data_IF_585067695538
#
_entry.id   IF_585067695538
#
_cell.length_a   1.000
_cell.length_b   1.000
_cell.length_c   1.000
_cell.angle_alpha   90.00
_cell.angle_beta   90.00
_cell.angle_gamma   90.00
#
_symmetry.space_group_name_H-M   'P 1'
#
loop_
_entity.id
_entity.type
_entity.pdbx_description
1 polymer ?
#
# COMPACT_ATOMS: atom_id res chain seq x y z
N UNK A 1 -1.40 28.85 -21.80
CA UNK A 1 -1.11 27.49 -22.70
C UNK A 1 -2.49 26.38 -22.11
N UNK A 2 -3.51 26.12 -22.88
CA UNK A 2 -4.57 25.08 -22.43
C UNK A 2 -4.30 24.02 -22.80
N UNK A 3 -3.75 22.67 -22.89
CA UNK A 3 -3.29 21.28 -23.06
C UNK A 3 -4.97 20.67 -23.26
N UNK A 4 -5.76 20.54 -24.08
CA UNK A 4 -6.49 19.30 -24.45
C UNK A 4 -6.02 18.28 -23.19
N UNK A 5 -6.72 17.89 -22.39
CA UNK A 5 -6.13 16.36 -21.33
C UNK A 5 -7.58 15.84 -21.61
N UNK A 6 -8.02 15.29 -23.21
CA UNK A 6 -9.06 14.05 -23.71
C UNK A 6 -8.60 12.75 -23.64
N UNK A 7 -8.78 12.18 -22.62
CA UNK A 7 -8.00 10.77 -22.19
C UNK A 7 -9.16 10.07 -21.25
N UNK A 8 -9.79 9.36 -22.04
CA UNK A 8 -10.52 7.73 -22.09
C UNK A 8 -11.52 7.26 -20.47
N UNK A 9 -12.36 7.81 -20.23
CA UNK A 9 -13.01 6.82 -19.82
C UNK A 9 -13.69 6.12 -20.39
N UNK A 10 -12.91 4.77 -20.22
CA UNK A 10 -13.83 3.39 -20.63
C UNK A 10 -12.31 2.39 -19.82
N UNK A 11 -13.05 2.23 -18.34
CA UNK A 11 -12.73 0.92 -17.38
C UNK A 11 -13.98 1.38 -16.23
N UNK A 12 -15.42 1.74 -16.33
CA UNK A 12 -16.25 0.95 -15.39
C UNK A 12 -17.49 0.53 -15.81
N UNK A 13 -17.23 -0.87 -16.81
CA UNK A 13 -18.66 -1.62 -16.91
C UNK A 13 -18.08 -2.69 -16.74
N UNK A 14 -17.51 -3.71 -15.76
CA UNK A 14 -17.96 -4.58 -15.14
C UNK A 14 -18.26 -4.79 -13.51
N UNK A 15 -19.48 -4.58 -12.99
CA UNK A 15 -20.05 -5.38 -12.09
C UNK A 15 -21.34 -4.43 -11.86
N UNK A 16 -22.44 -4.56 -12.54
CA UNK A 16 -23.54 -4.57 -12.49
C UNK A 16 -24.29 -6.12 -12.08
N UNK A 17 -24.75 -6.20 -10.71
CA UNK A 17 -25.74 -7.42 -10.31
C UNK A 17 -27.40 -6.70 -10.72
N UNK A 18 -27.51 -8.14 -11.31
CA UNK A 18 -28.74 -8.32 -12.09
C UNK A 18 -29.88 -7.39 -10.67
N UNK A 19 -30.58 -6.33 -11.07
CA UNK A 19 -32.04 -6.31 -10.50
C UNK A 19 -32.72 -6.63 -10.62
N UNK A 20 -33.43 -7.63 -9.59
CA UNK A 20 -34.57 -8.78 -9.38
C UNK A 20 -35.50 -7.91 -8.76
N UNK A 21 -36.09 -6.96 -9.62
CA UNK A 21 -37.77 -5.91 -8.79
C UNK A 21 -38.62 -6.90 -7.97
N UNK A 22 -38.81 -6.60 -6.71
CA UNK A 22 -40.10 -6.78 -6.02
C UNK A 22 -40.73 -5.28 -6.21
N UNK A 23 -41.96 -5.45 -6.63
CA UNK A 23 -43.11 -3.95 -6.01
C UNK A 23 -43.52 -4.40 -4.93
N UNK A 24 -43.54 -3.57 -3.79
CA UNK A 24 -44.24 -3.66 -2.71
C UNK A 24 -44.45 -1.88 -1.87
N UNK A 25 -45.19 -1.02 -1.95
CA UNK A 25 -45.50 -0.25 -1.60
C UNK A 25 -45.45 0.49 -0.23
N UNK A 26 -45.44 1.89 -0.88
CA UNK A 26 -45.58 2.82 0.22
C UNK A 26 -46.36 3.21 1.23
N UNK A 27 -45.44 2.49 2.58
CA UNK A 27 -46.21 2.43 3.48
C UNK A 27 -45.45 3.93 4.55
N UNK A 28 -45.95 4.78 4.75
CA UNK A 28 -45.98 5.99 5.46
C UNK A 28 -45.57 5.74 6.92
N UNK A 29 -44.97 5.59 7.73
CA UNK A 29 -45.26 5.30 9.25
C UNK A 29 -44.02 6.64 9.89
N UNK A 30 -44.57 7.70 10.62
CA UNK A 30 -44.46 8.50 11.76
C UNK A 30 -43.14 8.20 12.09
N UNK A 31 -42.72 9.62 12.13
CA UNK A 31 -41.87 9.95 13.90
C UNK A 31 -42.08 9.44 14.68
N UNK A 32 -40.77 8.88 15.21
CA UNK A 32 -40.39 8.53 16.45
C UNK A 32 -39.23 9.79 16.98
N UNK A 33 -39.35 10.27 18.31
CA UNK A 33 -38.74 11.08 18.97
C UNK A 33 -37.61 10.44 19.22
N UNK A 34 -36.41 10.95 18.87
CA UNK A 34 -34.89 9.93 19.22
C UNK A 34 -34.67 10.95 21.47
N UNK A 35 -35.10 10.25 21.47
CA UNK A 35 -34.43 10.19 23.00
C UNK A 35 -32.97 10.28 23.51
N UNK A 36 -32.74 11.74 23.56
CA UNK A 36 -30.95 11.86 24.42
C UNK A 36 -31.44 11.45 25.64
N UNK A 37 -30.54 10.71 25.72
CA UNK A 37 -29.99 10.29 27.05
C UNK A 37 -28.54 11.24 27.45
N UNK A 38 -28.63 12.02 28.66
CA UNK A 38 -27.66 13.03 29.01
C UNK A 38 -26.19 11.62 29.19
N UNK A 39 -25.07 11.80 29.00
CA UNK A 39 -23.80 11.53 29.22
C UNK A 39 -23.18 11.77 30.72
N UNK A 40 -23.59 11.52 31.74
CA UNK A 40 -22.65 11.91 32.99
C UNK A 40 -21.46 12.29 33.08
N UNK A 41 -21.10 13.93 33.42
CA UNK A 41 -19.51 13.77 33.39
C UNK A 41 -18.45 13.22 34.91
N UNK A 42 -18.20 12.50 34.43
CA UNK A 42 -17.12 11.53 35.41
C UNK A 42 -16.25 12.67 35.31
N UNK A 43 -16.11 13.55 37.12
CA UNK A 43 -15.38 14.16 37.21
C UNK A 43 -14.09 13.49 38.05
N UNK A 44 -12.78 12.97 37.23
CA UNK A 44 -11.63 12.30 38.22
C UNK A 44 -10.70 13.00 38.26
N UNK A 45 -10.39 13.66 39.47
CA UNK A 45 -9.32 14.39 40.19
C UNK A 45 -7.56 14.50 39.81
N UNK A 46 -7.20 15.35 40.22
CA UNK A 46 -6.24 15.78 40.23
C UNK A 46 -5.28 14.61 40.96
N UNK A 47 -4.22 13.78 40.54
CA UNK A 47 -3.28 13.13 41.09
C UNK A 47 -1.91 13.16 40.30
N UNK A 48 -1.48 14.02 40.79
CA UNK A 48 0.21 14.51 41.10
C UNK A 48 0.76 13.06 41.41
N UNK A 49 1.20 12.46 41.22
CA UNK A 49 2.06 11.66 41.45
C UNK A 49 3.76 12.03 40.90
N UNK A 50 4.71 11.93 42.08
CA UNK A 50 6.24 12.91 41.43
C UNK A 50 7.03 11.30 42.15
N UNK A 51 7.64 10.70 41.47
CA UNK A 51 8.31 9.82 41.67
C UNK A 51 9.84 10.15 42.09
N UNK A 52 9.56 10.11 43.65
CA UNK A 52 11.08 10.23 44.63
C UNK A 52 11.82 9.90 43.52
N UNK A 53 13.40 10.74 43.45
CA UNK A 53 14.58 9.82 42.91
C UNK A 53 15.05 9.37 44.06
N UNK A 54 14.97 7.98 43.85
CA UNK A 54 15.76 6.98 44.95
C UNK A 54 16.85 6.59 44.51
N UNK A 55 18.27 7.12 44.58
CA UNK A 55 19.65 6.42 43.66
C UNK A 55 19.23 5.11 44.79
N UNK A 56 19.39 4.16 43.43
CA UNK A 56 19.44 2.53 43.68
C UNK A 56 21.15 2.54 43.12
N UNK A 57 21.98 2.01 43.82
CA UNK A 57 22.96 2.27 43.61
C UNK A 57 23.58 1.10 42.33
N UNK A 58 23.61 1.14 41.49
CA UNK A 58 23.76 0.15 40.35
C UNK A 58 25.08 -1.03 40.89
N UNK A 59 24.76 -2.15 40.83
CA UNK A 59 25.69 -3.21 41.35
C UNK A 59 26.08 -3.74 40.05
N UNK A 60 27.50 -3.33 39.11
CA UNK A 60 27.95 -3.94 37.73
C UNK A 60 27.60 -5.52 38.24
N UNK A 61 26.79 -6.40 37.59
CA UNK A 61 26.81 -7.49 37.17
C UNK A 61 27.75 -7.97 36.00
N UNK A 62 29.21 -7.98 36.38
CA UNK A 62 29.75 -9.22 35.47
C UNK A 62 28.90 -10.55 35.78
N UNK A 63 29.12 -11.18 34.77
CA UNK A 63 28.87 -12.33 33.94
C UNK A 63 27.81 -12.59 33.46
N UNK A 64 27.37 -12.67 32.16
CA UNK A 64 27.54 -13.72 31.25
C UNK A 64 27.55 -13.59 30.06
N UNK A 65 28.71 -14.32 29.21
CA UNK A 65 28.52 -14.36 27.81
C UNK A 65 27.80 -13.63 26.57
N UNK A 66 27.99 -12.78 26.37
CA UNK A 66 26.79 -12.71 24.54
C UNK A 66 27.80 -13.76 23.62
N UNK A 67 28.09 -15.07 23.48
CA UNK A 67 27.72 -15.60 22.24
C UNK A 67 27.09 -15.23 21.49
N UNK A 68 26.83 -13.95 21.55
CA UNK A 68 25.42 -13.43 20.56
C UNK A 68 25.72 -14.48 18.96
N UNK A 69 25.33 -15.61 18.78
CA UNK A 69 24.78 -16.16 17.50
C UNK A 69 24.91 -15.22 16.43
N UNK A 70 25.31 -14.47 15.50
CA UNK A 70 25.28 -13.81 14.74
C UNK A 70 24.60 -14.17 13.80
N UNK A 71 22.37 -13.64 13.60
CA UNK A 71 21.87 -14.43 13.30
C UNK A 71 22.18 -13.87 11.59
N UNK A 72 22.64 -14.81 10.92
CA UNK A 72 22.86 -14.05 9.34
C UNK A 72 21.37 -13.68 9.22
N UNK A 73 21.57 -12.90 8.29
CA UNK A 73 20.13 -12.07 8.09
C UNK A 73 19.71 -12.67 7.07
N UNK A 74 18.28 -13.52 7.37
CA UNK A 74 17.61 -14.30 6.55
C UNK A 74 17.89 -14.29 4.95
N UNK A 75 17.86 -15.12 4.18
CA UNK A 75 18.49 -15.14 2.41
C UNK A 75 17.09 -14.54 1.97
N UNK A 76 17.60 -13.77 1.03
CA UNK A 76 16.66 -13.50 -0.02
C UNK A 76 15.64 -14.38 -0.39
N UNK A 77 14.36 -13.64 -0.05
CA UNK A 77 13.23 -14.74 -0.37
C UNK A 77 12.58 -14.42 -1.88
N UNK A 78 13.13 -15.74 -3.02
CA UNK A 78 12.83 -15.16 -4.25
C UNK A 78 11.60 -15.85 -4.47
N UNK A 79 10.77 -14.62 -4.24
CA UNK A 79 9.00 -14.89 -4.72
C UNK A 79 9.01 -15.56 -6.07
N UNK A 80 8.55 -16.90 -6.16
CA UNK A 80 8.24 -17.56 -7.46
C UNK A 80 7.14 -17.01 -8.03
N UNK A 81 7.67 -16.42 -9.32
CA UNK A 81 6.68 -15.92 -10.19
C UNK A 81 5.36 -16.90 -10.59
N UNK A 82 4.26 -16.27 -10.29
CA UNK A 82 3.08 -17.16 -10.20
C UNK A 82 2.59 -17.86 -9.04
N UNK A 83 3.13 -17.71 -7.56
CA UNK A 83 3.15 -18.70 -6.50
C UNK A 83 1.71 -18.23 -6.24
N UNK A 84 1.44 -17.42 -5.46
CA UNK A 84 0.37 -16.97 -5.09
C UNK A 84 0.95 -17.13 -3.45
N UNK A 85 2.06 -17.06 -2.67
CA UNK A 85 2.31 -17.66 -1.53
C UNK A 85 2.51 -16.50 -0.88
N UNK A 86 2.42 -15.01 -1.35
CA UNK A 86 2.31 -13.94 -0.65
C UNK A 86 1.25 -12.99 -0.72
N UNK A 87 0.21 -12.58 -1.31
CA UNK A 87 -0.59 -12.22 -2.03
C UNK A 87 -1.31 -11.65 -1.03
N UNK A 88 -1.89 -12.80 0.15
CA UNK A 88 -2.53 -11.78 1.44
C UNK A 88 -1.70 -10.96 1.94
N UNK A 89 -0.60 -10.93 2.48
CA UNK A 89 0.35 -10.14 3.45
C UNK A 89 0.61 -9.12 2.03
N UNK A 90 0.97 -8.52 0.93
CA UNK A 90 1.08 -8.14 0.10
C UNK A 90 -0.61 -7.08 -0.09
N UNK A 91 -1.19 -7.83 -0.71
CA UNK A 91 -2.64 -7.16 -1.03
C UNK A 91 -2.70 -6.31 0.58
N UNK A 92 -3.13 -6.51 1.66
CA UNK A 92 -2.87 -6.06 2.73
C UNK A 92 -2.26 -4.74 3.15
N UNK A 93 -1.03 -4.54 3.03
CA UNK A 93 0.10 -3.99 3.07
C UNK A 93 -0.20 -2.63 1.89
N UNK A 94 -0.77 -3.28 1.05
CA UNK A 94 -0.89 -2.41 -0.57
C UNK A 94 -2.50 -1.31 -0.11
N UNK A 95 -3.21 -2.29 0.57
CA UNK A 95 -4.25 -1.66 0.98
C UNK A 95 -4.34 -0.35 2.45
N UNK A 96 -3.16 -0.64 2.79
CA UNK A 96 -2.85 0.07 3.91
C UNK A 96 -2.03 1.42 3.83
N UNK A 97 -0.92 1.23 2.55
CA UNK A 97 0.15 2.24 2.13
C UNK A 97 -1.08 3.31 1.35
N UNK A 98 -1.88 2.67 0.44
CA UNK A 98 -2.85 3.40 -0.49
C UNK A 98 -4.12 4.71 0.37
N UNK A 99 -4.63 3.81 1.72
CA UNK A 99 -5.52 4.26 2.40
C UNK A 99 -5.04 5.77 2.58
N UNK A 100 -2.99 4.90 3.42
CA UNK A 100 -2.27 6.64 3.99
C UNK A 100 -2.05 7.57 3.14
N UNK A 101 -2.12 6.86 1.56
CA UNK A 101 -1.94 7.95 0.80
C UNK A 101 -2.95 8.82 0.51
N UNK A 102 -3.80 8.30 0.19
CA UNK A 102 -5.51 8.97 0.38
C UNK A 102 -5.73 10.36 1.39
N UNK A 103 -5.61 9.90 2.58
CA UNK A 103 -5.78 10.74 4.21
C UNK A 103 -4.33 11.73 4.00
N UNK A 104 -3.44 11.73 3.13
CA UNK A 104 -2.26 12.70 2.91
C UNK A 104 -2.93 13.32 1.83
N UNK A 105 -3.38 12.99 1.22
CA UNK A 105 -3.54 13.71 -0.03
C UNK A 105 -4.41 15.15 0.28
N UNK A 106 -5.83 13.87 0.77
CA UNK A 106 -6.98 15.19 1.07
C UNK A 106 -6.73 15.74 2.48
N UNK A 107 -5.75 15.69 3.24
CA UNK A 107 -5.01 16.73 4.27
C UNK A 107 -3.85 17.60 3.80
N UNK A 108 -3.48 17.01 3.22
CA UNK A 108 -1.98 18.01 2.89
C UNK A 108 -1.55 18.35 1.95
N UNK A 109 -2.47 18.25 0.56
CA UNK A 109 -2.28 18.38 -0.60
C UNK A 109 -3.54 19.21 -1.40
N UNK A 110 -4.81 18.92 -0.93
CA UNK A 110 -5.74 19.75 -1.15
C UNK A 110 -5.80 20.64 -1.97
N UNK A 111 -5.06 21.76 -1.73
CA UNK A 111 -4.74 22.61 -2.37
C UNK A 111 -4.19 22.84 -4.08
N UNK A 112 -3.19 21.89 -4.19
CA UNK A 112 -2.79 21.68 -5.52
C UNK A 112 -3.88 21.27 -6.73
N UNK A 113 -3.41 22.02 -7.65
CA UNK A 113 -3.73 21.98 -9.21
C UNK A 113 -4.08 20.89 -9.40
N UNK A 114 -5.18 20.33 -9.83
CA UNK A 114 -5.73 18.92 -10.45
C UNK A 114 -5.95 18.20 -9.05
N UNK A 115 -6.14 18.83 -7.85
CA UNK A 115 -6.21 17.61 -6.73
C UNK A 115 -7.51 17.02 -6.77
N UNK A 116 -8.36 17.21 -7.32
CA UNK A 116 -9.67 16.68 -7.32
C UNK A 116 -9.94 15.29 -8.44
N UNK A 117 -9.30 15.54 -9.63
CA UNK A 117 -8.46 14.54 -10.44
C UNK A 117 -8.08 13.05 -9.87
N UNK A 118 -7.07 13.75 -9.49
CA UNK A 118 -5.67 12.74 -9.21
C UNK A 118 -6.33 12.29 -7.97
N UNK A 119 -6.94 13.01 -6.69
CA UNK A 119 -7.84 12.37 -5.81
C UNK A 119 -8.83 11.21 -6.18
N UNK A 120 -9.29 11.60 -7.05
CA UNK A 120 -10.84 10.54 -7.31
C UNK A 120 -9.79 9.22 -8.00
N UNK A 121 -8.60 9.25 -8.67
CA UNK A 121 -8.13 8.23 -9.26
C UNK A 121 -7.35 7.39 -7.95
N UNK A 122 -6.65 8.01 -7.18
CA UNK A 122 -6.37 7.49 -6.15
C UNK A 122 -7.03 6.66 -4.91
N UNK A 123 -8.61 7.09 -5.01
CA UNK A 123 -9.36 6.62 -4.43
C UNK A 123 -10.14 5.70 -5.18
N UNK A 124 -10.07 5.46 -6.38
CA UNK A 124 -10.44 4.41 -7.07
C UNK A 124 -9.19 3.29 -6.73
N UNK A 125 -8.32 3.30 -7.05
CA UNK A 125 -7.31 2.84 -6.79
C UNK A 125 -6.84 1.78 -5.65
N UNK A 126 -7.10 2.67 -4.54
CA UNK A 126 -7.44 2.22 -3.48
C UNK A 126 -8.63 1.20 -3.19
N UNK A 127 -9.86 1.82 -3.76
CA UNK A 127 -10.78 0.63 -3.90
C UNK A 127 -10.74 -0.66 -4.43
N UNK A 128 -9.78 -0.65 -5.84
CA UNK A 128 -8.94 -2.02 -6.14
C UNK A 128 -8.33 -2.48 -5.72
N UNK A 129 -7.52 -1.82 -4.49
CA UNK A 129 -6.63 -2.75 -4.01
C UNK A 129 -7.30 -3.35 -2.74
N UNK A 130 -8.21 -3.18 -1.92
CA UNK A 130 -9.52 -3.76 -0.94
C UNK A 130 -9.96 -4.51 -1.89
N UNK A 131 -10.44 -4.59 -3.07
CA UNK A 131 -11.09 -5.57 -3.68
C UNK A 131 -9.94 -6.73 -4.23
N UNK A 132 -8.51 -6.74 -4.02
CA UNK A 132 -7.74 -7.40 -4.78
C UNK A 132 -7.98 -8.58 -3.09
N UNK A 133 -7.13 -7.40 -2.14
CA UNK A 133 -7.19 -8.48 -0.96
C UNK A 133 -8.72 -9.24 -0.26
N UNK A 134 -9.51 -8.43 -0.48
CA UNK A 134 -10.88 -9.19 -0.33
C UNK A 134 -11.03 -10.77 -0.85
N UNK A 135 -10.33 -10.96 -2.54
CA UNK A 135 -10.56 -11.41 -3.26
C UNK A 135 -9.62 -12.94 -3.11
N UNK A 136 -8.63 -12.72 -2.59
CA UNK A 136 -7.46 -13.44 -2.34
C UNK A 136 -8.48 -14.42 -1.41
N UNK A 137 -8.95 -13.78 0.07
CA UNK A 137 -10.37 -14.58 1.13
C UNK A 137 -11.17 -15.14 0.41
N UNK A 138 -11.34 -15.14 -0.75
CA UNK A 138 -12.20 -16.03 -1.91
C UNK A 138 -11.86 -16.89 -2.77
N UNK A 139 -10.46 -17.07 -2.81
CA UNK A 139 -9.52 -17.55 -3.33
C UNK A 139 -10.18 -17.49 -5.01
N UNK A 140 -10.23 -16.10 -5.24
CA UNK A 140 -10.28 -15.80 -6.77
C UNK A 140 -9.47 -15.28 -7.54
N UNK A 141 -8.20 -16.25 -8.21
CA UNK A 141 -7.07 -15.57 -8.54
C UNK A 141 -7.28 -14.69 -10.01
N UNK A 142 -8.41 -15.20 -11.04
CA UNK A 142 -8.70 -14.62 -11.69
C UNK A 142 -9.45 -13.21 -11.53
N UNK A 143 -10.15 -12.95 -10.91
CA UNK A 143 -10.24 -11.84 -10.05
C UNK A 143 -8.83 -10.77 -9.97
N UNK A 144 -8.07 -11.02 -9.10
CA UNK A 144 -7.12 -10.35 -8.91
C UNK A 144 -6.33 -10.15 -10.02
N UNK A 145 -5.82 -11.11 -10.81
CA UNK A 145 -5.14 -10.97 -12.53
C UNK A 145 -5.37 -9.70 -12.94
N UNK A 146 -6.95 -9.71 -12.87
CA UNK A 146 -7.53 -8.99 -13.94
C UNK A 146 -7.30 -7.13 -13.32
N UNK A 147 -7.10 -7.03 -12.49
CA UNK A 147 -7.20 -5.88 -11.70
C UNK A 147 -6.17 -5.44 -11.41
N UNK A 148 -5.06 -5.81 -11.14
CA UNK A 148 -3.50 -5.75 -11.37
C UNK A 148 -2.79 -4.89 -12.31
N UNK A 149 -2.96 -5.67 -13.46
CA UNK A 149 -2.72 -4.75 -14.73
C UNK A 149 -2.93 -3.15 -15.31
N UNK A 150 -4.26 -3.20 -14.39
CA UNK A 150 -5.31 -1.70 -14.27
C UNK A 150 -4.64 -1.04 -13.83
N UNK A 151 -4.19 -1.28 -12.11
CA UNK A 151 -3.59 -0.78 -11.29
C UNK A 151 -2.58 -0.32 -11.36
N UNK A 152 -1.46 -0.99 -12.06
CA UNK A 152 -0.76 -0.10 -12.31
C UNK A 152 -0.17 1.12 -13.05
N UNK A 153 -0.79 0.85 -13.85
CA UNK A 153 -1.17 1.71 -15.44
C UNK A 153 -1.65 3.57 -14.56
N UNK A 154 -2.50 3.25 -13.69
CA UNK A 154 -3.28 4.09 -13.28
C UNK A 154 -2.41 4.27 -11.61
N UNK A 155 -1.72 4.05 -10.95
CA UNK A 155 -0.92 4.06 -10.14
C UNK A 155 0.20 5.35 -10.29
N UNK A 156 0.88 4.85 -11.66
CA UNK A 156 1.83 5.54 -12.44
C UNK A 156 1.29 7.12 -12.83
N UNK A 157 0.17 7.08 -13.44
CA UNK A 157 -0.15 8.15 -13.44
C UNK A 157 -0.48 9.15 -12.22
N UNK A 158 -0.75 8.45 -11.19
CA UNK A 158 -0.94 9.59 -10.01
C UNK A 158 0.93 9.54 -9.64
N UNK A 159 1.62 9.00 -9.74
CA UNK A 159 2.87 9.56 -9.14
C UNK A 159 2.94 10.21 -10.26
N UNK A 160 3.03 11.15 -11.18
CA UNK A 160 3.36 11.60 -12.28
C UNK A 160 2.36 13.03 -12.04
N UNK A 161 1.46 13.06 -11.86
CA UNK A 161 0.98 14.16 -11.08
C UNK A 161 1.10 14.90 -9.42
N UNK A 162 1.64 14.09 -8.95
CA UNK A 162 2.11 14.34 -7.72
C UNK A 162 3.37 14.83 -7.88
N UNK A 163 4.40 14.11 -8.85
CA UNK A 163 5.89 14.65 -8.58
C UNK A 163 6.06 16.28 -8.25
N UNK A 164 4.96 17.22 -8.79
CA UNK A 164 5.48 18.72 -8.84
C UNK A 164 4.84 19.14 -7.36
N UNK A 165 4.12 18.30 -6.73
CA UNK A 165 2.63 19.21 -6.20
C UNK A 165 3.69 19.60 -4.61
N UNK A 166 3.14 20.79 -3.87
CA UNK A 166 3.47 21.67 -3.14
C UNK A 166 2.87 20.88 -1.39
N UNK A 167 3.46 20.25 -0.36
CA UNK A 167 2.59 20.53 0.75
C UNK A 167 2.51 21.31 1.43
N UNK A 168 1.18 21.10 2.48
CA UNK A 168 1.02 22.12 3.03
C UNK A 168 0.78 21.39 4.33
N UNK A 169 1.50 21.35 5.55
CA UNK A 169 1.41 20.33 6.34
C UNK A 169 0.37 20.31 7.49
N UNK A 170 -0.63 19.77 6.98
CA UNK A 170 -2.17 20.10 8.40
C UNK A 170 -1.94 19.05 9.16
N UNK A 171 -1.94 17.68 8.97
CA UNK A 171 -2.14 16.45 9.42
C UNK A 171 -0.91 16.05 9.37
N UNK A 172 0.02 14.72 10.05
CA UNK A 172 0.47 13.94 9.79
C UNK A 172 -0.04 12.76 9.39
N UNK A 173 0.01 11.65 8.61
CA UNK A 173 -0.46 10.92 8.09
C UNK A 173 0.80 9.56 8.22
N UNK A 174 0.56 8.73 9.03
CA UNK A 174 1.66 7.51 9.11
C UNK A 174 3.03 8.53 9.23
N UNK A 175 4.27 7.14 8.97
CA UNK A 175 5.59 8.27 9.47
C UNK A 175 6.59 8.83 8.38
N UNK A 176 6.24 8.96 7.23
CA UNK A 176 6.80 8.61 5.86
C UNK A 176 5.71 9.79 4.75
N UNK A 177 6.98 10.16 4.29
CA UNK A 177 5.96 11.42 2.96
C UNK A 177 5.12 10.62 1.99
N UNK A 178 4.84 11.89 1.00
CA UNK A 178 3.83 11.26 0.09
C UNK A 178 4.93 10.23 -0.44
N UNK A 179 6.16 10.79 -1.24
CA UNK A 179 6.96 10.15 -2.54
C UNK A 179 7.17 8.94 -1.63
N UNK A 180 8.32 8.84 -0.12
CA UNK A 180 8.45 7.71 -0.10
C UNK A 180 7.15 6.26 -0.12
N UNK A 181 6.24 6.76 0.42
CA UNK A 181 4.55 6.20 0.58
C UNK A 181 4.68 5.66 -0.38
N UNK A 182 4.53 6.33 -2.01
CA UNK A 182 4.21 5.55 -3.27
C UNK A 182 5.49 4.69 -3.49
N UNK A 183 7.09 5.24 -3.04
CA UNK A 183 7.80 4.11 -3.84
C UNK A 183 7.12 2.28 -3.26
N UNK A 184 6.98 2.70 -1.94
CA UNK A 184 6.90 1.77 -1.00
C UNK A 184 5.54 1.29 -1.85
N UNK A 185 4.77 1.86 -2.01
CA UNK A 185 3.34 1.43 -2.76
C UNK A 185 3.83 0.50 -3.73
N UNK A 186 4.56 1.36 -5.05
CA UNK A 186 4.86 0.64 -6.18
C UNK A 186 5.89 -0.79 -6.07
N UNK A 187 6.38 -0.85 -5.27
CA UNK A 187 7.51 -1.80 -4.78
C UNK A 187 6.12 -3.42 -4.14
N UNK A 188 6.01 -2.77 -3.42
CA UNK A 188 4.59 -3.75 -2.92
C UNK A 188 3.68 -4.33 -4.29
N UNK A 189 2.99 -3.03 -4.72
CA UNK A 189 2.28 -3.34 -6.27
C UNK A 189 3.26 -4.29 -7.04
N UNK A 190 4.34 -4.15 -7.49
CA UNK A 190 5.04 -5.09 -8.47
C UNK A 190 5.44 -6.27 -8.22
N UNK A 191 5.43 -6.47 -6.36
CA UNK A 191 6.15 -8.08 -5.80
C UNK A 191 4.63 -8.72 -5.86
N UNK A 192 3.49 -7.95 -5.41
CA UNK A 192 2.11 -8.41 -5.83
C UNK A 192 1.88 -9.40 -7.32
N UNK A 193 2.34 -8.56 -8.30
CA UNK A 193 1.86 -8.41 -9.71
C UNK A 193 2.86 -10.13 -10.11
N UNK A 194 4.38 -10.03 -9.29
CA UNK A 194 5.45 -11.22 -9.68
C UNK A 194 4.83 -12.71 -8.58
N UNK A 195 4.17 -12.10 -7.81
CA UNK A 195 3.58 -13.39 -7.05
C UNK A 195 2.10 -13.59 -7.81
N UNK A 196 1.55 -13.13 -8.54
CA UNK A 196 0.13 -13.62 -8.82
C UNK A 196 0.51 -13.99 -10.79
N UNK A 197 1.38 -13.78 -10.97
CA UNK A 197 2.25 -14.07 -12.52
C UNK A 197 1.97 -12.56 -12.90
N UNK A 198 1.46 -11.50 -12.81
CA UNK A 198 1.60 -10.45 -13.67
C UNK A 198 2.04 -9.71 -14.53
N UNK A 199 2.52 -9.79 -15.51
CA UNK A 199 3.44 -8.97 -15.92
C UNK A 199 3.64 -6.94 -15.66
N UNK A 200 3.89 -6.74 -15.05
CA UNK A 200 4.42 -4.89 -15.01
C UNK A 200 3.87 -4.43 -16.33
N UNK A 201 3.48 -3.32 -16.50
CA UNK A 201 3.31 -2.79 -17.86
C UNK A 201 4.69 -1.97 -18.42
N UNK A 202 5.55 -2.66 -19.16
CA UNK A 202 6.65 -2.16 -19.68
C UNK A 202 6.86 -0.97 -20.26
N UNK A 203 7.66 -0.22 -19.49
CA UNK A 203 7.87 1.12 -20.25
C UNK A 203 8.05 2.44 -19.22
N UNK A 204 8.27 2.06 -18.01
CA UNK A 204 8.27 3.78 -16.68
C UNK A 204 9.27 3.30 -15.96
N UNK A 205 10.21 1.86 -15.76
CA UNK A 205 11.56 2.22 -15.14
C UNK A 205 11.86 0.66 -15.02
N UNK A 206 12.97 -0.17 -16.21
CA UNK A 206 13.54 -1.26 -15.88
C UNK A 206 14.17 -1.22 -14.49
N UNK A 207 14.15 -2.08 -13.84
CA UNK A 207 14.93 -2.76 -12.82
C UNK A 207 16.09 -2.59 -12.78
N UNK A 208 17.54 -2.49 -11.92
CA UNK A 208 18.63 -2.63 -12.83
C UNK A 208 18.58 -4.43 -12.58
N UNK A 209 18.79 -4.94 -13.46
CA UNK A 209 18.82 -6.50 -13.53
C UNK A 209 20.43 -6.61 -12.61
N UNK A 210 20.11 -8.23 -11.72
CA UNK A 210 21.17 -8.48 -10.93
C UNK A 210 22.19 -8.57 -12.02
N UNK A 211 23.61 -7.87 -11.96
CA UNK A 211 24.28 -8.14 -13.27
C UNK A 211 24.75 -9.30 -13.20
N UNK A 212 24.69 -9.94 -14.03
CA UNK A 212 24.96 -11.74 -14.49
C UNK A 212 26.33 -11.57 -14.48
N UNK A 213 26.96 -11.56 -12.81
CA UNK A 213 28.61 -11.92 -12.54
C UNK A 213 28.84 -13.66 -12.06
N UNK A 214 28.21 -14.02 -13.50
CA UNK A 214 28.37 -15.69 -14.14
C UNK A 214 28.90 -16.21 -15.53
N UNK A 215 29.49 -14.93 -16.15
CA UNK A 215 29.86 -15.89 -16.90
C UNK A 215 31.47 -16.81 -16.37
N UNK A 216 31.35 -17.59 -16.48
CA UNK A 216 32.50 -18.87 -15.91
C UNK A 216 33.52 -18.73 -16.74
N UNK A 217 34.80 -18.24 -16.52
CA UNK A 217 35.96 -18.03 -17.11
C UNK A 217 36.13 -19.64 -17.42
N UNK A 218 36.18 -20.19 -18.33
CA UNK A 218 36.45 -21.64 -19.47
C UNK A 218 37.69 -21.35 -19.30
N UNK A 219 38.63 -22.37 -19.23
CA UNK A 219 40.40 -22.25 -19.12
C UNK A 219 40.48 -22.37 -20.85
N UNK A 220 41.30 -22.00 -21.10
CA UNK A 220 41.82 -22.19 -22.56
C UNK A 220 42.43 -23.62 -22.82
N UNK A 221 42.22 -23.96 -23.75
CA UNK A 221 42.66 -25.27 -24.20
C UNK A 221 43.81 -25.45 -24.57
N UNK A 222 44.84 -27.21 -23.94
CA UNK A 222 45.91 -26.82 -23.87
C UNK A 222 46.66 -27.13 -25.67
N UNK A 223 47.84 -26.09 -25.92
CA UNK A 223 48.29 -25.73 -26.91
C UNK A 223 49.12 -27.34 -27.29
N UNK A 224 48.77 -27.92 -28.06
CA UNK A 224 49.90 -29.32 -28.45
C UNK A 224 50.85 -28.67 -29.63
N UNK A 225 52.06 -28.26 -29.17
CA UNK A 225 53.16 -28.19 -29.47
C UNK A 225 53.66 -29.27 -30.57
N UNK A 226 54.13 -29.20 -31.79
CA UNK A 226 54.11 -30.05 -32.88
C UNK A 226 55.60 -30.73 -32.84
#
# INVERSE_FOLDING_TARGET
MTIQRTVLLSLAAVLAPAATTPTANAQCHRHRPIAVRPIHHGHHDHGHHRPSSRYVAHRPHLDHHYLQTAQLPPAPRTVAYGSFSHVDDLAARLEVLMNELCLDLYYNYSHNPGFHETYAEAYSLFQTTRYIHASEHNYDRNAIRQQLGGADTLFHHIQDDVRGWSRIARRQIGTLGILTKMEMAEDTLHHLMEDVGVVATPGLEEPPQPSALSALSVPPPPIRIP
#
